data_IF_322515036928
#
_entry.id   IF_322515036928
#
_cell.length_a   1.000
_cell.length_b   1.000
_cell.length_c   1.000
_cell.angle_alpha   90.00
_cell.angle_beta   90.00
_cell.angle_gamma   90.00
#
_symmetry.space_group_name_H-M   'P 1'
#
loop_
_entity.id
_entity.type
_entity.pdbx_description
1 polymer ?
#
# COMPACT_ATOMS: atom_id res chain seq x y z
N UNK A 1 20.31 -16.92 2.81
CA UNK A 1 18.93 -17.04 3.18
C UNK A 1 18.58 -15.46 3.02
N UNK A 2 17.96 -16.02 1.52
CA UNK A 2 17.44 -14.61 1.00
C UNK A 2 16.12 -14.36 1.56
N UNK A 3 15.87 -13.27 2.84
CA UNK A 3 14.44 -12.64 2.89
C UNK A 3 13.60 -12.59 1.59
N UNK A 4 12.29 -13.13 1.51
CA UNK A 4 11.60 -12.26 0.44
C UNK A 4 11.84 -10.95 0.83
N UNK A 5 12.79 -10.51 -0.22
CA UNK A 5 12.98 -9.12 -0.09
C UNK A 5 11.27 -8.60 -0.14
N UNK A 6 10.84 -8.18 0.84
CA UNK A 6 9.07 -7.52 0.82
C UNK A 6 9.18 -5.99 -0.32
N UNK A 7 9.62 -6.01 -1.41
CA UNK A 7 9.67 -5.05 -2.45
C UNK A 7 8.31 -3.85 -2.10
N UNK A 8 8.72 -2.68 -1.84
CA UNK A 8 7.90 -1.75 -1.76
C UNK A 8 6.76 -1.81 -2.44
N UNK A 9 6.88 -2.03 -3.46
CA UNK A 9 5.92 -2.72 -4.53
C UNK A 9 4.58 -3.58 -3.62
N UNK A 10 4.85 -4.59 -3.04
CA UNK A 10 4.01 -5.68 -2.66
C UNK A 10 3.20 -4.78 -0.86
N UNK A 11 4.34 -3.76 -0.54
CA UNK A 11 3.95 -2.69 0.79
C UNK A 11 3.13 -1.69 0.17
N UNK A 12 3.35 -1.65 -0.85
CA UNK A 12 2.65 -0.78 -1.47
C UNK A 12 0.51 -1.21 -1.74
N UNK A 13 0.82 -2.53 -2.02
CA UNK A 13 -0.72 -3.35 -2.79
C UNK A 13 -0.85 -4.00 -1.40
N UNK A 14 -0.13 -4.13 -0.21
CA UNK A 14 -0.96 -3.84 1.05
C UNK A 14 -1.61 -2.87 1.81
N UNK A 15 -0.86 -1.83 1.80
CA UNK A 15 -1.33 -0.77 1.61
C UNK A 15 -3.23 0.03 1.40
N UNK A 16 -3.18 -0.56 -0.31
CA UNK A 16 -4.20 -0.35 -1.04
C UNK A 16 -5.20 -1.25 -0.59
N UNK A 17 -5.01 -2.58 -0.38
CA UNK A 17 -5.91 -3.64 -0.13
C UNK A 17 -6.52 -3.59 1.30
N UNK A 18 -5.78 -3.22 2.40
CA UNK A 18 -5.76 -3.04 3.38
C UNK A 18 -7.02 -1.72 3.50
N UNK A 19 -6.87 -0.85 2.60
CA UNK A 19 -7.84 0.21 2.32
C UNK A 19 -9.22 -0.42 1.76
N UNK A 20 -9.32 -1.25 0.75
CA UNK A 20 -9.97 -2.03 0.23
C UNK A 20 -10.68 -2.47 1.10
N UNK A 21 -10.65 -3.44 2.35
CA UNK A 21 -10.92 -3.72 2.99
C UNK A 21 -11.77 -2.94 4.21
N UNK A 22 -11.57 -1.80 4.17
CA UNK A 22 -11.66 -0.76 5.45
C UNK A 22 -11.47 -0.85 6.40
N UNK A 23 -10.51 -1.24 6.24
CA UNK A 23 -8.96 -1.37 7.64
C UNK A 23 -8.54 0.53 7.43
N UNK A 24 -8.09 0.85 8.80
CA UNK A 24 -7.68 1.95 8.91
C UNK A 24 -6.52 2.25 9.04
N UNK A 25 -6.11 3.55 8.20
CA UNK A 25 -4.51 3.45 8.32
C UNK A 25 -3.63 2.77 9.55
N UNK A 26 -3.98 3.38 10.76
CA UNK A 26 -3.53 2.36 11.87
C UNK A 26 -3.11 1.14 11.46
N UNK A 27 -3.60 0.18 10.85
CA UNK A 27 -3.64 -1.36 10.90
C UNK A 27 -2.19 -1.30 9.79
N UNK A 28 -1.51 -0.42 9.92
CA UNK A 28 -0.09 -0.32 8.93
C UNK A 28 0.86 -1.29 9.95
N UNK A 29 0.85 -2.39 9.39
CA UNK A 29 2.15 -3.31 10.42
C UNK A 29 3.64 -2.83 10.29
N UNK A 30 3.85 -1.87 9.90
CA UNK A 30 5.72 -1.36 9.66
C UNK A 30 5.64 -0.23 10.61
N UNK A 31 6.65 0.00 11.30
CA UNK A 31 7.01 0.95 12.40
C UNK A 31 7.22 2.43 11.73
N UNK A 32 6.64 3.27 12.75
CA UNK A 32 6.47 4.55 11.85
C UNK A 32 8.17 5.52 12.10
N UNK A 33 8.19 5.55 10.57
CA UNK A 33 9.56 6.28 10.22
C UNK A 33 10.13 5.67 9.28
N UNK A 34 9.87 4.15 8.81
CA UNK A 34 10.54 3.46 8.09
C UNK A 34 9.91 3.82 6.98
N UNK A 35 10.96 3.30 5.36
CA UNK A 35 10.02 3.83 4.12
C UNK A 35 9.20 2.81 4.20
N UNK A 36 8.95 1.67 4.62
CA UNK A 36 7.74 0.56 4.20
C UNK A 36 6.23 1.00 4.62
N UNK A 37 6.61 1.93 5.92
CA UNK A 37 5.03 2.78 6.51
C UNK A 37 4.58 3.83 5.91
N UNK A 38 5.94 4.29 5.31
CA UNK A 38 5.36 5.89 4.28
C UNK A 38 4.72 5.45 2.76
N UNK A 39 5.46 4.17 2.49
CA UNK A 39 4.74 3.18 0.97
C UNK A 39 3.77 2.65 0.99
N UNK A 40 3.06 1.98 2.32
CA UNK A 40 2.02 1.49 2.70
C UNK A 40 0.94 2.80 3.12
N UNK A 41 1.31 3.44 3.85
CA UNK A 41 0.46 4.92 4.51
C UNK A 41 0.25 5.35 2.90
N UNK A 42 1.04 5.73 2.34
CA UNK A 42 0.61 6.52 0.75
C UNK A 42 -0.14 5.61 0.11
N UNK A 43 -0.02 4.62 -0.43
CA UNK A 43 -0.81 3.69 -1.10
C UNK A 43 -2.04 3.13 -0.59
N UNK A 44 -2.50 3.75 0.84
CA UNK A 44 -3.05 3.47 1.28
C UNK A 44 -4.48 4.46 1.53
N UNK A 45 -3.82 5.98 1.81
CA UNK A 45 -4.05 7.30 1.36
C UNK A 45 -4.47 7.63 0.06
N UNK A 46 -3.93 7.00 -1.28
CA UNK A 46 -3.77 6.79 -2.37
C UNK A 46 -4.92 5.78 -3.08
N UNK A 47 -6.39 6.13 -3.46
CA UNK A 47 -6.98 5.22 -4.17
C UNK A 47 -6.15 4.97 -5.27
N UNK A 48 -6.05 4.11 -5.98
CA UNK A 48 -6.01 4.19 -7.51
C UNK A 48 -7.05 4.42 -7.94
N UNK A 49 -6.98 5.78 -8.93
CA UNK A 49 -8.27 6.34 -9.63
C UNK A 49 -7.65 5.69 -10.46
N UNK A 50 -9.02 4.47 -10.82
CA UNK A 50 -9.55 4.45 -11.86
C UNK A 50 -8.56 4.53 -12.80
N UNK A 51 -7.78 4.30 -13.51
CA UNK A 51 -7.30 4.55 -15.10
C UNK A 51 -8.41 5.04 -15.76
N UNK A 52 -8.57 5.89 -16.53
CA UNK A 52 -9.60 6.24 -17.03
C UNK A 52 -9.79 5.45 -18.26
N UNK A 53 -11.06 4.63 -18.20
CA UNK A 53 -11.38 3.57 -18.78
C UNK A 53 -11.31 4.09 -20.28
N UNK A 54 -9.98 3.86 -21.39
CA UNK A 54 -10.09 4.62 -22.30
C UNK A 54 -10.68 3.64 -23.17
N UNK A 55 -12.07 3.72 -23.46
CA UNK A 55 -12.70 3.20 -24.26
C UNK A 55 -13.66 4.27 -24.80
N UNK A 56 -12.73 4.94 -26.11
CA UNK A 56 -13.25 5.61 -27.14
C UNK A 56 -12.97 5.15 -28.56
#
# INVERSE_FOLDING_TARGET
MSFPETSLASVATEGRQARYRGDPATANPYPEGSEDHAVWKRAWETPEREAPDGRV
#
